data_IF_090698686212
#
_entry.id   IF_090698686212
#
_cell.length_a   1.000
_cell.length_b   1.000
_cell.length_c   1.000
_cell.angle_alpha   90.00
_cell.angle_beta   90.00
_cell.angle_gamma   90.00
#
_symmetry.space_group_name_H-M   'P 1'
#
loop_
_entity.id
_entity.type
_entity.pdbx_description
1 polymer ?
#
# COMPACT_ATOMS: atom_id res chain seq x y z
N UNK A 1 0.65 -9.89 -5.51
CA UNK A 1 0.60 -9.27 -3.70
C UNK A 1 1.08 -8.49 -3.28
N UNK A 2 2.29 -7.34 -3.82
CA UNK A 2 3.28 -6.37 -2.98
C UNK A 2 2.27 -5.39 -3.29
N UNK A 3 1.88 -5.14 -4.69
CA UNK A 3 0.73 -3.96 -5.04
C UNK A 3 -0.02 -3.63 -4.17
N UNK A 4 -0.57 -4.67 -3.76
CA UNK A 4 -2.09 -4.97 -3.31
C UNK A 4 -1.91 -4.60 -1.63
N UNK A 5 -0.92 -4.96 -0.65
CA UNK A 5 -0.67 -4.79 0.25
C UNK A 5 -0.08 -3.27 0.04
N UNK A 6 0.37 -2.57 -0.63
CA UNK A 6 0.94 -1.42 -1.04
C UNK A 6 -0.15 -0.46 -0.85
N UNK A 7 -1.29 -1.27 -1.67
CA UNK A 7 -2.61 -0.06 -1.62
C UNK A 7 -3.44 0.21 -0.70
N UNK A 8 -2.97 -1.15 0.40
CA UNK A 8 -3.62 -1.45 1.46
C UNK A 8 -3.55 -0.50 3.01
N UNK A 9 -1.98 -0.30 2.69
CA UNK A 9 -1.31 0.28 3.60
C UNK A 9 -1.52 1.67 3.25
N UNK A 10 -1.95 2.27 1.57
CA UNK A 10 -2.14 3.82 1.56
C UNK A 10 -2.96 3.91 1.81
N UNK A 11 -4.03 3.37 1.61
CA UNK A 11 -5.68 3.76 2.08
C UNK A 11 -5.70 3.84 3.93
N UNK A 12 -5.19 2.82 4.54
CA UNK A 12 -5.27 2.49 5.78
C UNK A 12 -4.39 4.09 6.56
N UNK A 13 -3.55 4.59 5.88
CA UNK A 13 -2.42 5.58 6.15
C UNK A 13 -3.80 6.74 5.96
N UNK A 14 -4.25 6.74 4.92
CA UNK A 14 -5.35 8.54 4.83
C UNK A 14 -6.47 7.92 5.35
N UNK A 15 -7.03 6.92 6.18
CA UNK A 15 -7.88 6.82 6.92
C UNK A 15 -7.48 7.01 8.69
N UNK A 16 -6.27 6.57 8.46
CA UNK A 16 -5.76 7.02 9.98
C UNK A 16 -5.24 8.85 10.34
N UNK A 17 -5.18 9.24 8.85
CA UNK A 17 -4.62 10.75 8.96
C UNK A 17 -6.36 11.46 9.05
N UNK A 18 -7.65 10.70 8.41
CA UNK A 18 -8.68 11.71 8.36
C UNK A 18 -9.43 11.13 10.21
N UNK A 19 -8.93 10.04 10.87
CA UNK A 19 -9.71 9.52 12.13
C UNK A 19 -9.19 10.28 12.89
N UNK A 20 -7.40 11.13 12.99
CA UNK A 20 -6.51 11.68 13.75
C UNK A 20 -7.10 13.25 13.39
N UNK A 21 -7.38 13.61 12.58
CA UNK A 21 -8.32 14.98 11.78
C UNK A 21 -9.69 14.96 13.20
N UNK A 22 -10.60 13.95 12.32
CA UNK A 22 -11.56 14.27 13.06
C UNK A 22 -11.58 14.41 14.60
N UNK A 23 -10.60 13.53 15.11
CA UNK A 23 -10.92 13.53 16.44
C UNK A 23 -9.84 14.45 17.43
N UNK A 24 -9.25 15.09 17.00
CA UNK A 24 -8.38 16.50 17.30
C UNK A 24 -9.69 17.88 17.45
N UNK A 25 -10.67 17.79 16.48
CA UNK A 25 -11.74 18.63 15.77
C UNK A 25 -12.96 18.75 16.77
N UNK A 26 -13.52 17.59 16.64
CA UNK A 26 -14.38 17.36 17.82
C UNK A 26 -15.89 17.16 17.65
N UNK A 27 -16.02 18.06 16.37
CA UNK A 27 -17.01 18.38 15.87
C UNK A 27 -17.33 18.24 14.52
N UNK A 28 -18.26 17.77 14.14
CA UNK A 28 -18.92 17.51 13.00
C UNK A 28 -19.62 18.18 12.30
N UNK A 29 -19.55 19.58 12.19
CA UNK A 29 -20.18 20.70 11.03
C UNK A 29 -19.65 20.31 9.48
N UNK A 30 -20.45 20.17 8.67
CA UNK A 30 -20.32 19.39 7.34
C UNK A 30 -18.83 20.50 6.18
N UNK A 31 -19.06 21.95 7.03
CA UNK A 31 -17.99 22.80 6.61
C UNK A 31 -16.62 22.70 7.08
N UNK A 32 -16.38 21.98 8.25
CA UNK A 32 -15.23 21.77 9.19
C UNK A 32 -14.78 20.74 8.30
N UNK A 33 -15.70 19.28 8.36
CA UNK A 33 -15.32 18.08 7.65
C UNK A 33 -14.38 18.81 5.94
N UNK A 34 -15.37 19.56 5.51
CA UNK A 34 -15.01 20.03 4.19
C UNK A 34 -13.16 20.31 3.79
N UNK A 35 -13.02 21.50 5.06
CA UNK A 35 -12.04 22.01 5.40
C UNK A 35 -11.13 21.06 5.21
N UNK A 36 -11.43 20.03 6.40
CA UNK A 36 -10.43 18.89 6.89
C UNK A 36 -10.04 18.11 5.49
N UNK A 37 -10.44 17.55 4.75
CA UNK A 37 -10.81 16.95 4.20
C UNK A 37 -9.85 17.74 2.70
N UNK A 38 -9.94 18.92 3.03
CA UNK A 38 -9.06 19.88 1.72
C UNK A 38 -7.78 20.03 2.24
N UNK A 39 -7.74 20.51 3.49
CA UNK A 39 -6.13 19.90 3.93
C UNK A 39 -5.65 19.16 4.06
N UNK A 40 -6.44 18.12 4.41
CA UNK A 40 -5.37 16.68 4.21
C UNK A 40 -5.14 16.46 2.84
N UNK A 41 -6.04 16.63 1.86
CA UNK A 41 -6.20 16.29 0.11
C UNK A 41 -4.50 17.34 -0.48
N UNK A 42 -4.47 18.33 0.35
CA UNK A 42 -4.20 19.67 -0.40
C UNK A 42 -2.03 19.06 0.15
N UNK A 43 -2.41 18.98 1.90
CA UNK A 43 -1.14 18.41 2.43
C UNK A 43 -0.36 16.91 1.83
N UNK A 44 -1.76 15.99 1.45
CA UNK A 44 -0.92 14.58 0.82
C UNK A 44 -0.46 14.98 -0.43
N UNK A 45 -1.05 15.52 -1.16
CA UNK A 45 -0.76 16.09 -2.65
C UNK A 45 0.89 16.88 -2.40
N UNK A 46 0.56 18.03 -1.56
CA UNK A 46 2.21 18.52 -1.44
C UNK A 46 2.98 17.75 -1.26
N UNK A 47 2.83 16.74 0.27
CA UNK A 47 3.89 16.12 1.05
C UNK A 47 4.32 14.88 -0.29
N UNK A 48 3.58 14.73 -1.12
CA UNK A 48 3.74 14.01 -2.23
C UNK A 48 4.48 14.46 -3.70
N UNK A 49 4.29 15.76 -3.65
CA UNK A 49 5.13 16.69 -4.42
C UNK A 49 6.44 17.10 -3.91
N UNK A 50 6.52 17.23 -3.00
CA UNK A 50 8.00 17.85 -1.45
C UNK A 50 8.76 16.60 -1.36
N UNK A 51 8.25 15.49 -1.27
CA UNK A 51 9.06 14.43 -1.84
C UNK A 51 9.58 13.93 -2.77
N UNK A 52 8.65 14.06 -3.96
CA UNK A 52 8.94 13.78 -5.10
C UNK A 52 10.45 14.75 -5.35
N UNK A 53 10.25 15.93 -5.08
CA UNK A 53 11.09 17.22 -5.20
C UNK A 53 12.63 16.93 -4.45
N UNK A 54 12.45 17.13 -3.18
CA UNK A 54 13.26 17.25 -2.16
C UNK A 54 13.77 15.96 -1.70
N UNK A 55 13.36 15.18 -2.01
CA UNK A 55 14.08 13.48 -1.24
C UNK A 55 15.15 13.44 -2.22
N UNK A 56 14.84 13.12 -3.68
CA UNK A 56 16.16 13.38 -4.67
C UNK A 56 17.05 14.06 -4.70
N UNK A 57 16.92 15.23 -4.29
CA UNK A 57 17.76 16.40 -4.23
C UNK A 57 18.69 16.12 -2.88
N UNK A 58 18.01 15.70 -1.77
CA UNK A 58 18.83 15.94 -0.67
C UNK A 58 19.57 14.71 -0.96
N UNK A 59 19.14 13.62 -1.41
CA UNK A 59 19.86 12.46 -1.43
C UNK A 59 21.00 12.28 -2.09
N UNK A 60 20.74 13.15 -3.90
CA UNK A 60 21.74 12.99 -4.58
C UNK A 60 23.11 13.91 -4.25
N UNK A 61 22.71 14.90 -3.25
CA UNK A 61 24.02 15.77 -2.09
C UNK A 61 24.60 14.64 -1.18
N UNK A 62 23.86 14.39 -0.81
CA UNK A 62 24.50 13.48 0.62
C UNK A 62 25.17 12.35 0.07
N UNK A 63 24.69 11.71 -1.22
CA UNK A 63 25.38 10.74 -2.30
C UNK A 63 26.74 11.09 -2.41
N UNK A 64 26.73 12.61 -2.56
CA UNK A 64 28.11 12.84 -3.03
C UNK A 64 29.41 12.95 -1.91
N UNK A 65 28.68 12.39 -0.62
CA UNK A 65 29.47 12.52 0.76
C UNK A 65 30.57 11.28 0.68
N UNK A 66 29.58 10.64 0.07
CA UNK A 66 30.67 8.68 0.00
C UNK A 66 30.31 8.47 1.71
N UNK A 67 29.55 8.75 2.28
CA UNK A 67 29.63 8.03 3.54
C UNK A 67 28.25 7.08 3.95
N UNK A 68 28.11 5.99 4.11
CA UNK A 68 26.75 5.25 4.34
C UNK A 68 25.85 5.87 6.15
N UNK A 69 26.53 6.57 6.89
CA UNK A 69 26.83 7.11 7.86
C UNK A 69 25.58 8.58 7.53
N UNK A 70 26.01 8.94 6.98
CA UNK A 70 25.77 10.46 6.36
C UNK A 70 24.71 10.33 5.64
N UNK A 71 24.19 9.42 4.81
CA UNK A 71 23.41 8.91 3.99
C UNK A 71 21.97 8.41 5.26
N UNK A 72 22.42 7.48 6.12
CA UNK A 72 21.80 7.67 7.28
C UNK A 72 21.08 8.67 7.99
N UNK A 73 21.68 9.18 8.27
CA UNK A 73 20.91 10.84 8.94
C UNK A 73 20.19 11.54 8.17
N UNK A 74 20.82 11.69 7.33
CA UNK A 74 19.97 12.43 5.81
C UNK A 74 18.83 11.72 5.81
N UNK A 75 18.56 10.30 5.50
CA UNK A 75 17.20 9.57 5.41
C UNK A 75 16.29 10.08 6.71
N UNK A 76 16.83 9.90 7.89
CA UNK A 76 16.00 10.01 8.91
C UNK A 76 15.76 11.55 9.03
N UNK A 77 16.71 12.40 8.62
CA UNK A 77 16.16 14.15 8.99
C UNK A 77 14.81 13.80 8.24
N UNK A 78 15.41 13.40 6.86
CA UNK A 78 13.89 13.76 5.86
C UNK A 78 12.64 13.17 6.18
N UNK A 79 12.96 11.75 6.52
CA UNK A 79 11.72 11.18 7.23
C UNK A 79 11.21 12.12 8.46
N UNK A 80 11.88 12.34 9.89
CA UNK A 80 11.64 13.00 10.68
C UNK A 80 10.68 14.50 10.20
N UNK A 81 12.04 15.35 9.64
CA UNK A 81 11.53 16.25 8.59
C UNK A 81 10.11 16.72 8.50
N UNK A 82 9.73 15.51 7.62
CA UNK A 82 8.15 15.51 6.52
C UNK A 82 7.09 15.12 8.01
N UNK A 83 7.58 14.21 8.56
CA UNK A 83 6.68 13.92 10.25
C UNK A 83 6.27 14.84 10.85
N UNK A 84 7.27 15.48 11.43
CA UNK A 84 7.04 17.10 11.97
C UNK A 84 6.29 18.35 11.31
N UNK A 85 6.53 18.30 10.24
CA UNK A 85 5.75 19.39 9.12
C UNK A 85 4.17 18.18 9.35
N UNK A 86 4.06 17.20 8.75
CA UNK A 86 2.99 16.92 8.91
C UNK A 86 1.84 16.97 10.53
N UNK A 87 2.19 16.68 11.16
CA UNK A 87 2.10 17.13 12.67
C UNK A 87 1.79 18.52 12.82
N UNK A 88 2.62 19.48 12.69
CA UNK A 88 2.02 20.73 12.57
C UNK A 88 1.21 21.28 11.50
N UNK A 89 0.36 20.39 10.67
CA UNK A 89 -0.21 20.75 10.12
C UNK A 89 -1.49 19.99 10.69
N UNK A 90 -1.63 19.60 11.97
CA UNK A 90 -2.65 18.72 12.25
C UNK A 90 -3.02 17.27 11.66
N UNK A 91 -1.79 16.71 11.06
CA UNK A 91 -1.82 15.78 10.10
C UNK A 91 -1.20 14.66 10.89
N UNK A 92 -1.76 13.40 11.15
CA UNK A 92 -0.68 11.69 11.19
C UNK A 92 0.73 11.95 11.19
N UNK A 93 1.53 11.83 12.13
CA UNK A 93 2.83 11.90 11.68
C UNK A 93 3.40 10.78 11.00
N UNK A 94 2.77 9.72 11.46
CA UNK A 94 2.80 8.22 10.43
C UNK A 94 2.75 8.62 8.93
N UNK A 95 1.38 9.51 8.68
CA UNK A 95 0.94 9.82 7.25
C UNK A 95 2.07 10.42 6.28
N UNK A 96 2.81 11.75 6.86
CA UNK A 96 4.04 12.59 6.71
C UNK A 96 5.23 11.43 6.31
N UNK A 97 5.33 10.67 7.69
CA UNK A 97 6.77 9.22 7.23
C UNK A 97 6.28 8.24 6.38
N UNK A 98 4.84 8.22 6.11
CA UNK A 98 4.90 7.17 4.62
C UNK A 98 4.93 7.62 3.55
N UNK A 99 4.24 8.88 3.48
CA UNK A 99 4.28 9.46 1.75
C UNK A 99 5.74 9.81 1.85
N UNK A 100 6.91 10.34 2.59
CA UNK A 100 8.35 10.30 2.17
C UNK A 100 8.85 9.00 1.80
N UNK A 101 8.05 7.81 2.74
CA UNK A 101 8.70 6.72 2.37
C UNK A 101 8.40 6.11 0.77
N UNK A 102 7.19 6.70 0.41
CA UNK A 102 6.36 5.72 -0.76
C UNK A 102 6.83 6.77 -2.21
N UNK A 103 7.94 7.53 -1.92
CA UNK A 103 8.40 8.14 -3.34
C UNK A 103 9.67 7.90 -3.95
N UNK A 104 10.33 7.26 -3.19
CA UNK A 104 11.38 6.87 -3.86
C UNK A 104 11.46 5.81 -4.96
N UNK A 105 10.93 5.72 -6.16
CA UNK A 105 11.06 4.77 -6.89
C UNK A 105 12.07 4.63 -7.19
N UNK A 106 12.23 3.29 -7.86
CA UNK A 106 13.11 2.26 -8.43
C UNK A 106 14.28 3.56 -9.29
N UNK A 107 15.40 3.10 -8.19
CA UNK A 107 16.66 4.18 -8.36
C UNK A 107 17.82 3.79 -7.57
N UNK A 108 18.92 3.44 -8.82
CA UNK A 108 20.00 3.30 -7.25
C UNK A 108 20.37 3.89 -6.30
N UNK A 109 19.64 5.29 -5.82
CA UNK A 109 19.46 5.92 -4.75
C UNK A 109 18.54 5.50 -3.75
N UNK A 110 17.73 4.98 -3.95
CA UNK A 110 16.46 4.66 -3.29
C UNK A 110 16.93 2.89 -2.69
N UNK A 111 17.80 2.29 -3.60
CA UNK A 111 18.25 0.89 -3.05
C UNK A 111 19.41 1.54 -1.76
N UNK A 112 20.17 2.25 -2.12
CA UNK A 112 20.89 2.51 -1.18
C UNK A 112 20.74 3.17 0.26
N UNK A 113 19.68 3.84 0.38
CA UNK A 113 18.90 4.21 1.29
C UNK A 113 18.29 3.15 2.29
N UNK A 114 17.27 2.18 1.23
CA UNK A 114 16.72 1.17 1.90
C UNK A 114 18.08 0.33 2.17
N UNK A 115 19.21 0.03 1.96
CA UNK A 115 19.91 -0.66 2.58
C UNK A 115 20.65 -0.21 4.24
N UNK A 116 20.65 1.21 4.38
CA UNK A 116 21.12 2.18 4.73
C UNK A 116 20.11 2.01 6.53
N UNK A 117 18.81 2.44 6.07
CA UNK A 117 17.66 2.45 6.72
C UNK A 117 17.45 0.94 7.07
N UNK A 118 17.84 -0.10 6.78
CA UNK A 118 16.90 -2.00 7.03
C UNK A 118 17.79 -1.65 8.64
N UNK A 119 18.95 -1.72 9.30
CA UNK A 119 19.10 -1.82 10.52
C UNK A 119 17.90 -0.82 11.72
N UNK A 120 17.86 0.47 11.03
CA UNK A 120 16.66 1.67 12.20
C UNK A 120 16.02 1.01 11.84
N UNK A 121 15.07 0.76 10.71
CA UNK A 121 13.70 -0.06 10.64
C UNK A 121 13.40 -1.00 11.41
N UNK A 122 14.27 -2.15 11.24
CA UNK A 122 14.17 -2.96 11.65
C UNK A 122 14.37 -3.01 14.07
N UNK A 123 14.92 -2.17 14.07
CA UNK A 123 14.88 -1.62 15.57
C UNK A 123 13.74 -0.90 16.00
N UNK A 124 13.29 -0.09 14.93
CA UNK A 124 12.29 0.92 15.25
C UNK A 124 10.68 -0.29 15.40
N UNK A 125 10.96 -1.28 14.25
CA UNK A 125 9.56 -2.20 14.36
C UNK A 125 10.04 -3.12 15.64
N UNK A 126 10.89 -3.62 16.05
CA UNK A 126 11.24 -4.03 17.34
C UNK A 126 10.50 -3.27 18.51
N UNK A 127 10.53 -2.20 18.89
CA UNK A 127 10.38 -1.18 19.83
C UNK A 127 9.34 -1.16 19.47
N UNK A 128 8.65 -0.90 18.55
CA UNK A 128 7.64 -0.57 18.33
C UNK A 128 6.09 -2.16 18.55
N UNK A 129 6.48 -3.16 18.78
CA UNK A 129 5.92 -4.38 18.81
C UNK A 129 6.32 -4.63 20.31
N UNK A 130 7.47 -4.33 20.60
CA UNK A 130 7.26 -4.36 22.58
C UNK A 130 6.52 -3.29 23.11
N UNK A 131 6.28 -2.05 22.80
CA UNK A 131 5.69 -1.18 23.30
C UNK A 131 4.20 -1.51 23.24
N UNK A 132 3.52 -2.01 22.48
CA UNK A 132 2.41 -2.10 22.04
C UNK A 132 2.15 -3.30 23.24
N UNK A 133 3.14 -4.52 23.21
CA UNK A 133 2.69 -5.64 23.56
C UNK A 133 2.72 -4.68 25.14
N UNK A 134 3.55 -4.43 25.75
CA UNK A 134 3.85 -3.86 27.06
C UNK A 134 2.22 -3.24 27.42
N UNK A 135 1.75 -2.42 26.42
CA UNK A 135 -0.09 -1.55 27.14
C UNK A 135 -0.65 -3.05 27.23
N UNK A 136 -0.52 -3.97 26.71
CA UNK A 136 -2.18 -5.07 26.99
C UNK A 136 -1.64 -5.61 28.88
N UNK A 137 -2.52 -4.79 29.75
CA UNK A 137 -3.02 -5.14 30.64
C UNK A 137 -2.92 -7.00 30.72
N UNK A 138 -2.17 -7.75 31.31
CA UNK A 138 -2.29 -9.09 31.55
C UNK A 138 -3.33 -9.66 32.45
N UNK A 139 -3.29 -8.59 33.62
CA UNK A 139 -4.28 -9.17 34.45
C UNK A 139 -5.99 -8.98 33.76
N UNK A 140 -6.50 -9.03 32.68
CA UNK A 140 -7.32 -9.06 32.12
C UNK A 140 -7.65 -9.96 30.49
N UNK A 141 -6.39 -10.63 30.52
CA UNK A 141 -6.29 -11.32 29.59
C UNK A 141 -7.36 -12.54 29.27
N UNK A 142 -8.06 -12.71 30.44
CA UNK A 142 -9.10 -13.83 30.14
C UNK A 142 -10.49 -13.33 29.38
N UNK A 143 -10.68 -11.70 29.62
CA UNK A 143 -11.65 -10.91 29.55
C UNK A 143 -11.71 -10.98 27.49
N UNK A 144 -10.31 -10.66 27.36
CA UNK A 144 -10.16 -10.19 26.01
C UNK A 144 -9.82 -11.51 25.05
N UNK A 145 -9.47 -12.27 25.65
CA UNK A 145 -8.94 -13.39 24.77
C UNK A 145 -9.57 -14.31 23.46
N UNK A 146 -11.23 -14.63 23.93
CA UNK A 146 -11.86 -15.02 23.12
C UNK A 146 -12.19 -13.72 22.53
N UNK A 147 -13.17 -12.84 22.45
CA UNK A 147 -13.57 -11.85 21.64
C UNK A 147 -11.69 -11.33 20.62
N UNK A 148 -10.84 -11.75 20.90
CA UNK A 148 -9.63 -11.53 20.43
C UNK A 148 -9.21 -12.77 19.08
N UNK A 149 -9.22 -13.58 19.82
CA UNK A 149 -9.33 -15.16 18.86
C UNK A 149 -10.24 -15.29 17.86
N UNK A 150 -11.59 -15.01 18.42
CA UNK A 150 -12.76 -14.80 17.07
C UNK A 150 -12.64 -13.91 16.17
N UNK A 151 -12.44 -12.90 16.60
CA UNK A 151 -12.03 -11.24 15.55
C UNK A 151 -10.75 -11.73 14.82
N UNK A 152 -9.85 -12.73 15.33
CA UNK A 152 -8.34 -13.41 14.61
C UNK A 152 -8.73 -13.94 13.59
N UNK A 153 -9.99 -15.25 13.80
CA UNK A 153 -10.50 -16.19 12.84
C UNK A 153 -10.82 -15.16 11.57
N UNK A 154 -11.85 -14.30 11.86
CA UNK A 154 -12.47 -13.28 11.53
C UNK A 154 -11.91 -12.53 10.25
N UNK A 155 -10.60 -12.39 10.45
CA UNK A 155 -9.63 -11.53 10.12
C UNK A 155 -8.97 -12.31 9.06
N UNK A 156 -8.99 -13.70 9.40
CA UNK A 156 -7.68 -14.57 8.65
C UNK A 156 -8.78 -14.71 7.44
N UNK A 157 -10.24 -15.84 8.00
CA UNK A 157 -11.02 -15.87 6.86
C UNK A 157 -11.69 -15.00 5.71
N UNK A 158 -11.86 -14.05 6.34
CA UNK A 158 -12.69 -12.78 6.05
C UNK A 158 -11.27 -12.25 4.61
N UNK A 159 -10.21 -11.95 5.46
CA UNK A 159 -8.94 -11.67 4.26
C UNK A 159 -8.86 -12.53 3.29
N UNK A 160 -8.79 -13.59 3.34
CA UNK A 160 -8.61 -14.82 2.21
C UNK A 160 -9.68 -14.76 1.10
N UNK A 161 -11.22 -14.71 1.86
CA UNK A 161 -12.06 -15.25 0.78
C UNK A 161 -12.50 -13.24 0.26
N UNK A 162 -12.04 -11.88 0.94
CA UNK A 162 -11.97 -11.32 -0.18
C UNK A 162 -10.79 -10.93 -0.97
N UNK A 163 -10.23 -11.31 -0.39
CA UNK A 163 -8.90 -11.16 -1.47
C UNK A 163 -8.74 -12.41 -2.84
N UNK A 164 -9.25 -13.19 -2.43
CA UNK A 164 -9.80 -14.60 -3.35
C UNK A 164 -10.67 -14.17 -4.31
N UNK A 165 -11.98 -13.57 -3.81
CA UNK A 165 -13.01 -12.94 -4.71
C UNK A 165 -12.52 -11.82 -5.40
N UNK A 166 -11.76 -11.17 -4.86
CA UNK A 166 -11.49 -9.78 -5.64
C UNK A 166 -11.00 -9.90 -6.55
N UNK A 167 -10.04 -10.78 -6.41
CA UNK A 167 -8.64 -11.34 -7.30
C UNK A 167 -9.46 -12.19 -8.68
N UNK A 168 -9.78 -12.86 -8.29
CA UNK A 168 -11.15 -13.42 -9.07
C UNK A 168 -12.00 -11.75 -10.16
N UNK A 169 -12.65 -11.56 -9.68
CA UNK A 169 -12.91 -10.90 -10.39
C UNK A 169 -11.76 -9.23 -11.43
N UNK A 170 -10.84 -9.68 -10.90
CA UNK A 170 -9.56 -8.84 -11.34
C UNK A 170 -9.57 -9.87 -12.89
N UNK A 171 -10.02 -11.26 -13.16
CA UNK A 171 -10.02 -11.45 -14.43
C UNK A 171 -8.82 -12.69 -13.74
N UNK A 172 -8.05 -12.93 -12.83
CA UNK A 172 -7.55 -14.12 -12.62
C UNK A 172 -7.80 -15.34 -12.81
N UNK A 173 -7.42 -16.67 -12.87
CA UNK A 173 -7.75 -18.09 -12.50
C UNK A 173 -8.06 -18.15 -11.46
N UNK A 174 -9.12 -19.18 -10.97
CA UNK A 174 -9.60 -19.60 -9.55
C UNK A 174 -8.13 -19.96 -8.95
N UNK A 175 -7.49 -20.60 -9.64
CA UNK A 175 -5.90 -21.43 -8.61
C UNK A 175 -5.16 -19.83 -8.11
N UNK A 176 -5.08 -18.83 -9.26
CA UNK A 176 -4.11 -17.69 -8.57
C UNK A 176 -5.03 -16.76 -7.73
N UNK A 177 -6.42 -16.82 -8.03
CA UNK A 177 -6.94 -15.76 -7.01
C UNK A 177 -6.93 -16.84 -5.66
N UNK A 178 -7.23 -17.96 -5.54
CA UNK A 178 -7.07 -18.67 -3.90
C UNK A 178 -5.62 -18.32 -3.17
N UNK A 179 -4.45 -18.48 -4.19
CA UNK A 179 -3.14 -18.25 -3.93
C UNK A 179 -2.82 -17.06 -3.35
N UNK A 180 -3.70 -15.69 -4.01
CA UNK A 180 -3.28 -14.38 -3.59
C UNK A 180 -4.23 -14.55 -2.02
N UNK A 181 -5.44 -14.79 -1.91
CA UNK A 181 -6.46 -15.05 -1.17
C UNK A 181 -5.34 -15.68 0.30
N UNK A 182 -5.23 -16.91 0.24
CA UNK A 182 -3.81 -17.43 1.35
C UNK A 182 -2.54 -16.42 1.63
N UNK A 183 -1.88 -15.48 0.79
CA UNK A 183 -0.92 -15.19 0.72
C UNK A 183 -0.98 -13.80 1.40
N UNK A 184 -2.07 -13.13 2.19
CA UNK A 184 -2.47 -12.00 2.77
C UNK A 184 -3.32 -12.24 4.17
N UNK A 185 -3.61 -12.94 4.51
CA UNK A 185 -4.54 -13.12 5.51
C UNK A 185 -3.60 -12.55 7.22
N UNK A 186 -2.35 -11.56 7.05
CA UNK A 186 -2.19 -10.68 7.79
C UNK A 186 -2.94 -9.73 8.19
N UNK A 187 -2.89 -9.17 9.33
CA UNK A 187 -3.49 -7.58 9.60
C UNK A 187 -2.10 -6.70 9.63
N UNK A 188 -2.37 -5.99 8.70
CA UNK A 188 -1.06 -4.83 9.09
C UNK A 188 -0.61 -4.09 10.26
N UNK A 189 0.70 -3.48 10.11
CA UNK A 189 1.07 -2.70 11.48
C UNK A 189 0.44 -1.78 11.72
N UNK A 190 -0.25 -1.21 10.92
CA UNK A 190 -0.71 0.23 10.31
C UNK A 190 -2.34 -0.03 11.26
N UNK A 191 -2.88 -1.10 11.54
CA UNK A 191 -4.13 -0.90 12.42
C UNK A 191 -4.35 -1.13 14.03
N UNK A 192 -2.81 -1.15 14.31
CA UNK A 192 -2.40 -0.96 15.78
C UNK A 192 -2.36 0.67 15.96
N UNK A 193 -1.40 1.00 14.88
CA UNK A 193 -1.21 2.68 15.15
C UNK A 193 -2.95 3.33 14.96
N UNK A 194 -3.80 2.92 14.20
CA UNK A 194 -5.03 2.74 14.27
C UNK A 194 -5.88 2.92 15.51
N UNK A 195 -5.84 1.94 16.04
CA UNK A 195 -6.17 0.82 17.22
C UNK A 195 -5.76 2.10 18.50
N UNK A 196 -4.77 2.63 18.43
CA UNK A 196 -3.88 3.34 20.08
C UNK A 196 -4.29 4.25 19.48
N UNK A 197 -4.21 5.74 18.18
CA UNK A 197 -4.89 7.10 18.01
C UNK A 197 -6.27 6.79 18.21
N UNK A 198 -7.32 5.57 18.18
CA UNK A 198 -9.03 5.85 18.61
C UNK A 198 -9.05 5.42 19.85
N UNK A 199 -8.18 4.73 20.89
CA UNK A 199 -7.88 4.62 22.32
C UNK A 199 -7.57 5.71 22.63
N UNK A 200 -6.65 7.00 22.44
CA UNK A 200 -6.30 8.00 23.23
C UNK A 200 -7.12 8.72 22.77
N UNK A 201 -7.90 9.28 21.71
CA UNK A 201 -9.23 10.16 22.04
C UNK A 201 -10.07 9.58 22.17
N UNK A 202 -10.52 8.34 22.74
CA UNK A 202 -11.83 7.73 23.64
C UNK A 202 -12.86 7.45 22.18
N UNK A 203 -11.95 7.53 21.06
CA UNK A 203 -13.37 7.39 19.75
C UNK A 203 -13.64 5.69 19.44
N UNK A 204 -12.74 5.21 20.35
CA UNK A 204 -12.52 3.25 20.83
C UNK A 204 -13.12 3.00 22.50
N UNK A 205 -13.32 1.72 22.34
CA UNK A 205 -13.52 0.92 24.07
C UNK A 205 -12.30 0.76 24.32
N UNK A 206 -11.72 0.94 25.89
CA UNK A 206 -10.39 0.70 26.14
C UNK A 206 -9.58 -0.74 25.98
N UNK A 207 -11.46 -1.82 25.76
CA UNK A 207 -10.87 -3.31 25.16
C UNK A 207 -10.67 -3.40 24.11
N UNK A 208 -10.78 -2.52 22.57
CA UNK A 208 -10.18 -2.45 21.42
C UNK A 208 -8.85 -2.71 20.95
N UNK A 209 -8.08 -1.96 22.07
CA UNK A 209 -6.87 -2.07 21.69
C UNK A 209 -5.89 -3.68 22.01
N UNK A 210 -6.24 -3.65 22.95
CA UNK A 210 -5.49 -5.29 23.36
C UNK A 210 -6.16 -6.15 22.46
N UNK A 211 -7.62 -5.66 22.42
CA UNK A 211 -8.05 -7.00 20.76
C UNK A 211 -7.17 -7.20 19.45
N UNK A 212 -6.96 -5.86 19.47
CA UNK A 212 -6.50 -5.65 18.27
C UNK A 212 -5.45 -6.09 17.99
N UNK A 213 -4.28 -5.94 19.53
CA UNK A 213 -3.03 -6.05 19.76
C UNK A 213 -3.13 -7.73 19.36
N UNK A 214 -3.69 -8.64 19.77
CA UNK A 214 -3.67 -10.11 20.10
C UNK A 214 -4.05 -10.64 18.76
N UNK A 215 -5.22 -9.59 18.11
CA UNK A 215 -5.13 -10.09 16.95
C UNK A 215 -4.11 -10.33 15.74
N UNK A 216 -3.31 -8.86 15.90
CA UNK A 216 -2.66 -8.41 14.95
C UNK A 216 -1.46 -9.74 15.22
N UNK A 217 -0.82 -10.15 16.51
CA UNK A 217 0.07 -11.32 16.99
C UNK A 217 -0.15 -12.76 16.51
N UNK A 218 -1.31 -13.00 16.49
CA UNK A 218 -2.28 -14.27 16.25
C UNK A 218 -1.80 -14.34 14.43
N UNK A 219 -2.55 -13.45 14.34
CA UNK A 219 -3.10 -13.59 12.44
C UNK A 219 -1.23 -13.22 12.27
N UNK A 220 0.05 -12.82 12.47
CA UNK A 220 1.11 -12.59 12.41
C UNK A 220 1.97 -14.09 12.36
N UNK A 221 1.73 -15.16 13.60
CA UNK A 221 2.02 -15.86 14.18
C UNK A 221 1.33 -17.19 12.59
N UNK A 222 0.08 -17.25 12.67
CA UNK A 222 -0.59 -17.45 11.61
C UNK A 222 -0.39 -17.99 9.98
N UNK A 223 0.10 -16.75 9.88
CA UNK A 223 0.42 -16.50 8.62
C UNK A 223 1.42 -17.39 7.74
N UNK A 224 2.76 -18.19 8.62
CA UNK A 224 3.57 -18.81 8.01
C UNK A 224 3.01 -19.89 7.53
N UNK A 225 1.98 -20.63 8.54
CA UNK A 225 1.50 -21.46 8.43
C UNK A 225 0.33 -21.92 7.28
N UNK A 226 -0.29 -20.63 7.30
CA UNK A 226 -1.37 -20.29 5.85
C UNK A 226 -0.69 -20.14 5.01
N UNK A 227 0.26 -19.61 4.63
CA UNK A 227 1.14 -19.65 3.44
C UNK A 227 1.87 -20.87 2.82
N UNK A 228 2.01 -21.30 3.53
CA UNK A 228 2.82 -22.90 3.06
C UNK A 228 1.53 -23.84 2.89
N UNK A 229 0.21 -24.06 3.57
CA UNK A 229 -0.62 -24.40 3.27
C UNK A 229 -1.51 -24.22 2.00
N UNK A 230 -1.23 -23.23 1.37
CA UNK A 230 -1.59 -22.28 -0.03
C UNK A 230 -1.56 -23.33 -1.52
N UNK A 231 -0.53 -24.08 -1.20
CA UNK A 231 -0.63 -24.58 -2.81
C UNK A 231 -1.74 -26.15 -2.25
N UNK A 232 -1.52 -26.69 -1.29
CA UNK A 232 -2.86 -27.81 -0.90
C UNK A 232 -3.60 -27.37 -0.96
N UNK A 233 -4.21 -26.72 -0.34
CA UNK A 233 -5.83 -25.76 -0.21
C UNK A 233 -5.77 -24.99 -1.69
N UNK A 234 -5.56 -24.90 -2.20
CA UNK A 234 -5.55 -24.75 -3.92
C UNK A 234 -5.90 -25.87 -4.39
N UNK A 235 -4.95 -26.88 -4.00
CA UNK A 235 -4.95 -28.34 -5.27
C UNK A 235 -6.19 -29.31 -5.04
N UNK A 236 -6.60 -28.66 -2.82
CA UNK A 236 -7.85 -29.41 -2.73
C UNK A 236 -9.23 -28.66 -3.15
N UNK A 237 -9.02 -27.50 -3.45
CA UNK A 237 -10.26 -26.80 -4.05
C UNK A 237 -10.52 -27.14 -5.51
N UNK A 238 -9.49 -27.09 -6.11
CA UNK A 238 -9.75 -28.01 -7.58
C UNK A 238 -9.68 -29.08 -7.20
N UNK A 239 -9.54 -30.02 -6.48
CA UNK A 239 -10.04 -31.39 -7.11
C UNK A 239 -11.28 -31.62 -6.41
N UNK A 240 -11.80 -30.53 -5.36
CA UNK A 240 -13.29 -31.16 -4.49
C UNK A 240 -14.22 -30.13 -5.60
N UNK A 241 -13.76 -29.15 -6.52
CA UNK A 241 -14.38 -28.42 -7.77
C UNK A 241 -15.39 -29.15 -8.51
N UNK A 242 -16.20 -29.13 -8.27
CA UNK A 242 -17.11 -29.83 -9.42
C UNK A 242 -17.25 -29.60 -10.81
N UNK A 243 -16.55 -29.70 -11.70
CA UNK A 243 -16.90 -29.80 -13.40
C UNK A 243 -17.88 -28.70 -14.03
N UNK A 244 -18.71 -28.35 -13.42
CA UNK A 244 -19.82 -27.17 -13.62
C UNK A 244 -19.23 -26.19 -13.22
N UNK A 245 -19.04 -26.08 -11.90
CA UNK A 245 -18.45 -24.70 -11.14
C UNK A 245 -17.37 -24.58 -11.59
N UNK A 246 -16.29 -25.15 -12.42
CA UNK A 246 -14.86 -25.25 -13.22
C UNK A 246 -15.15 -24.44 -14.62
N UNK A 247 -16.16 -24.84 -15.36
CA UNK A 247 -17.02 -24.41 -16.77
C UNK A 247 -17.26 -23.02 -16.48
N UNK A 248 -18.17 -22.83 -15.29
CA UNK A 248 -18.58 -21.44 -15.10
C UNK A 248 -17.62 -20.36 -14.70
N UNK A 249 -16.69 -20.67 -14.00
CA UNK A 249 -15.64 -20.14 -13.33
C UNK A 249 -14.71 -19.83 -14.81
N UNK A 250 -14.54 -20.84 -15.54
CA UNK A 250 -13.69 -20.34 -16.92
C UNK A 250 -14.70 -19.68 -17.93
N UNK A 251 -15.59 -19.86 -17.77
CA UNK A 251 -16.55 -18.88 -18.95
C UNK A 251 -16.85 -17.84 -18.19
N UNK A 252 -16.87 -17.55 -16.98
CA UNK A 252 -16.76 -15.86 -16.26
C UNK A 252 -15.58 -15.30 -16.84
N UNK A 253 -14.53 -15.94 -16.05
CA UNK A 253 -12.70 -15.61 -16.50
C UNK A 253 -12.59 -15.06 -18.12
N UNK A 254 -13.20 -15.88 -18.87
CA UNK A 254 -13.20 -15.71 -20.61
C UNK A 254 -13.99 -14.44 -20.48
N UNK A 255 -14.90 -14.66 -20.19
CA UNK A 255 -15.60 -12.64 -20.52
C UNK A 255 -14.97 -11.80 -19.53
N UNK A 256 -14.62 -11.89 -18.50
CA UNK A 256 -13.54 -10.85 -17.79
C UNK A 256 -12.37 -10.74 -18.54
N UNK A 257 -11.82 -11.30 -19.00
CA UNK A 257 -10.32 -11.20 -20.13
C UNK A 257 -10.81 -10.35 -20.99
N UNK A 258 -12.21 -11.10 -21.60
CA UNK A 258 -12.66 -9.96 -22.92
C UNK A 258 -13.31 -8.61 -22.81
N UNK A 259 -13.97 -8.28 -21.60
CA UNK A 259 -14.49 -7.60 -21.00
C UNK A 259 -12.78 -6.60 -20.23
N UNK A 260 -12.30 -6.84 -19.92
CA UNK A 260 -10.45 -6.74 -19.40
C UNK A 260 -10.11 -5.84 -20.34
N UNK A 261 -9.96 -6.62 -22.08
CA UNK A 261 -9.37 -6.27 -23.17
C UNK A 261 -10.12 -5.40 -23.52
N UNK A 262 -10.86 -5.00 -23.81
CA UNK A 262 -12.35 -4.09 -24.27
C UNK A 262 -11.79 -2.99 -23.81
N UNK A 263 -11.43 -2.99 -21.85
CA UNK A 263 -11.29 -1.43 -21.54
C UNK A 263 -9.96 -1.00 -21.56
N UNK A 264 -9.10 -1.89 -21.68
CA UNK A 264 -7.57 -1.57 -22.14
C UNK A 264 -7.83 -0.94 -23.97
N UNK A 265 -7.51 0.31 -23.60
CA UNK A 265 -7.22 0.69 -25.26
C UNK A 265 -6.05 0.20 -25.66
N UNK A 266 -6.17 -0.59 -26.21
CA UNK A 266 -5.09 -1.33 -27.12
C UNK A 266 -5.44 -1.73 -28.48
N UNK A 267 -6.20 -0.17 -29.17
CA UNK A 267 -6.56 -0.44 -30.02
C UNK A 267 -5.16 -0.34 -31.14
N UNK A 268 -5.24 -0.58 -32.24
CA UNK A 268 -4.30 0.20 -33.46
C UNK A 268 -3.78 1.19 -33.37
N UNK A 269 -4.87 1.93 -33.20
CA UNK A 269 -4.69 3.43 -33.38
C UNK A 269 -3.85 3.77 -31.90
N UNK A 270 -4.74 3.44 -30.96
CA UNK A 270 -3.49 3.62 -29.67
C UNK A 270 -2.26 3.68 -30.06
N UNK A 271 -1.77 2.50 -30.45
CA UNK A 271 -0.45 2.20 -30.44
C UNK A 271 0.25 3.41 -32.02
N UNK A 272 -0.28 3.80 -33.00
CA UNK A 272 -0.29 4.73 -33.88
C UNK A 272 0.53 6.03 -33.59
N UNK A 273 -0.34 6.24 -32.46
CA UNK A 273 -0.72 7.88 -31.73
C UNK A 273 0.73 7.12 -30.58
N UNK A 274 1.27 6.63 -30.02
CA UNK A 274 2.17 6.18 -29.22
C UNK A 274 3.50 6.49 -30.00
N UNK A 275 3.51 5.84 -31.47
CA UNK A 275 4.32 5.81 -32.42
C UNK A 275 4.85 7.00 -33.10
N UNK A 276 3.71 7.86 -33.12
CA UNK A 276 3.97 9.34 -33.49
C UNK A 276 4.48 10.19 -32.30
N UNK A 277 3.81 9.84 -31.49
CA UNK A 277 4.40 10.44 -29.83
C UNK A 277 5.67 10.21 -29.49
N UNK A 278 6.45 9.21 -30.07
CA UNK A 278 7.24 8.74 -29.50
C UNK A 278 8.68 9.56 -30.80
N UNK A 279 8.12 9.40 -32.25
CA UNK A 279 8.60 10.17 -32.95
C UNK A 279 8.75 11.95 -32.60
N UNK A 280 7.38 12.40 -32.59
CA UNK A 280 7.87 13.90 -31.87
C UNK A 280 8.63 13.87 -30.35
N UNK A 281 8.48 13.15 -29.37
CA UNK A 281 9.30 13.56 -27.89
C UNK A 281 11.21 13.27 -28.75
N UNK A 282 11.51 12.16 -29.48
CA UNK A 282 12.91 12.07 -29.92
C UNK A 282 13.20 13.27 -30.63
N UNK A 283 12.27 13.76 -31.43
CA UNK A 283 12.48 14.78 -32.55
C UNK A 283 12.94 16.62 -31.78
N UNK A 284 12.04 16.17 -30.64
CA UNK A 284 12.19 17.54 -29.38
C UNK A 284 13.71 16.80 -28.30
N UNK A 285 13.76 15.71 -28.25
CA UNK A 285 15.19 15.25 -27.58
C UNK A 285 16.40 15.52 -28.33
N UNK A 286 16.62 15.73 -29.52
CA UNK A 286 17.82 15.50 -30.61
C UNK A 286 17.55 17.19 -31.05
N UNK A 287 16.28 18.17 -31.42
CA UNK A 287 16.62 19.77 -31.11
C UNK A 287 17.30 19.86 -29.72
N UNK A 288 17.21 19.47 -29.08
CA UNK A 288 17.08 20.19 -27.51
C UNK A 288 18.78 19.23 -27.13
N UNK A 289 19.49 18.44 -28.07
CA UNK A 289 20.54 18.10 -28.07
C UNK A 289 21.89 18.32 -29.04
N UNK A 290 21.03 18.92 -30.21
CA UNK A 290 21.85 19.12 -31.56
C UNK A 290 22.33 21.09 -31.28
N UNK A 291 21.57 21.62 -30.12
CA UNK A 291 21.60 23.12 -29.74
C UNK A 291 22.85 23.10 -28.51
N UNK A 292 23.18 21.92 -28.30
CA UNK A 292 24.41 22.23 -27.33
C UNK A 292 25.68 21.22 -27.11
N UNK A 293 26.11 20.71 -28.27
CA UNK A 293 27.27 19.55 -28.29
C UNK A 293 27.69 19.06 -30.01
N UNK A 294 28.26 20.46 -30.43
CA UNK A 294 29.70 19.76 -31.08
C UNK A 294 30.80 20.03 -30.18
N UNK A 295 31.06 18.57 -29.95
CA UNK A 295 32.26 18.38 -29.94
C UNK A 295 31.92 17.10 -28.72
N UNK A 296 32.93 16.37 -29.75
CA UNK A 296 33.33 14.95 -28.86
C UNK A 296 32.68 14.08 -28.28
N UNK A 297 32.34 12.56 -28.64
CA UNK A 297 32.78 12.01 -29.08
C UNK A 297 33.17 10.96 -28.23
N UNK A 298 32.75 9.08 -28.05
CA UNK A 298 33.50 8.11 -27.46
C UNK A 298 31.61 7.94 -27.15
N UNK A 299 31.51 6.59 -27.03
CA UNK A 299 30.33 5.71 -27.04
C UNK A 299 30.08 4.96 -25.50
N UNK A 300 28.62 4.70 -25.22
CA UNK A 300 28.39 3.93 -24.21
C UNK A 300 26.68 3.05 -24.94
N UNK A 301 27.11 1.79 -24.50
CA UNK A 301 25.91 1.17 -25.22
C UNK A 301 24.11 1.50 -24.12
N UNK A 302 23.30 1.90 -24.87
CA UNK A 302 21.87 1.90 -23.97
C UNK A 302 21.02 0.48 -23.87
N UNK A 303 21.09 -0.08 -22.82
CA UNK A 303 20.00 -1.15 -23.02
C UNK A 303 18.55 -0.54 -22.14
N UNK A 304 17.76 -0.76 -23.04
CA UNK A 304 16.41 -0.39 -23.18
C UNK A 304 15.29 -0.73 -22.01
N UNK A 305 14.79 0.47 -21.05
CA UNK A 305 13.53 -0.09 -20.31
C UNK A 305 12.30 -0.50 -20.93
N UNK A 306 11.86 -1.39 -20.63
CA UNK A 306 10.62 -1.86 -21.40
C UNK A 306 9.61 -1.12 -20.51
N UNK A 307 8.53 -0.42 -21.37
CA UNK A 307 7.76 0.50 -20.95
C UNK A 307 6.45 -0.27 -20.58
N UNK A 308 6.49 -1.54 -20.49
CA UNK A 308 5.37 -2.02 -20.34
C UNK A 308 4.88 -2.72 -18.76
N UNK A 309 5.74 -2.28 -17.79
CA UNK A 309 5.63 -2.34 -16.27
C UNK A 309 4.71 -1.69 -15.98
N UNK A 310 4.63 -0.22 -16.70
CA UNK A 310 4.32 1.35 -15.76
C UNK A 310 3.06 0.98 -16.30
N UNK A 311 2.37 0.38 -17.20
CA UNK A 311 1.03 0.60 -17.65
C UNK A 311 -0.01 -0.63 -16.73
N UNK A 312 0.63 -2.04 -16.25
CA UNK A 312 0.38 -3.04 -15.20
C UNK A 312 -0.13 -2.29 -14.31
N UNK A 313 1.11 -1.52 -13.76
CA UNK A 313 0.79 -1.34 -12.40
C UNK A 313 -0.86 -0.16 -12.36
N UNK A 314 -0.74 0.84 -13.06
CA UNK A 314 -2.02 1.70 -13.20
C UNK A 314 -2.86 1.26 -13.43
N UNK A 315 -3.35 0.52 -14.04
CA UNK A 315 -4.43 -1.03 -14.33
C UNK A 315 -4.36 -1.41 -13.18
N UNK A 316 -3.57 -2.19 -12.15
CA UNK A 316 -4.10 -3.29 -11.09
C UNK A 316 -4.60 -2.16 -9.51
N UNK A 317 -4.16 -0.87 -10.31
CA UNK A 317 -4.26 0.04 -8.92
C UNK A 317 -5.80 0.05 -9.24
N UNK A 318 -6.17 0.84 -10.63
CA UNK A 318 -7.62 1.56 -10.63
C UNK A 318 -8.67 -0.02 -10.20
N UNK A 319 -8.11 -1.31 -10.48
CA UNK A 319 -9.25 -2.24 -10.14
C UNK A 319 -8.71 -2.94 -8.97
N UNK A 320 -7.89 -2.80 -8.26
CA UNK A 320 -7.63 -2.97 -6.63
C UNK A 320 -8.72 -1.61 -5.76
N UNK A 321 -8.46 -0.65 -6.52
CA UNK A 321 -9.20 0.83 -5.76
C UNK A 321 -10.21 0.45 -5.90
N UNK A 322 -10.93 0.08 -7.14
CA UNK A 322 -12.03 -0.63 -7.42
C UNK A 322 -12.99 -1.54 -6.32
N UNK A 323 -12.52 -2.20 -6.02
CA UNK A 323 -12.69 -3.81 -5.57
C UNK A 323 -12.57 -3.29 -3.77
N UNK A 324 -11.56 -2.09 -3.21
CA UNK A 324 -11.92 -1.36 -2.66
C UNK A 324 -13.13 -0.49 -1.88
N UNK A 325 -13.49 0.84 -3.09
CA UNK A 325 -15.02 0.62 -2.69
C UNK A 325 -15.70 0.00 -2.77
N UNK A 326 -15.98 -0.85 -3.55
CA UNK A 326 -17.11 -2.15 -3.02
C UNK A 326 -17.21 -2.29 -1.89
N UNK A 327 -15.55 -3.16 -0.90
CA UNK A 327 -15.87 -2.91 0.27
C UNK A 327 -16.23 -2.45 0.91
N UNK A 328 -15.49 -1.07 1.01
CA UNK A 328 -16.40 -0.18 2.05
C UNK A 328 -17.57 -0.16 1.53
N UNK A 329 -18.21 0.28 0.46
CA UNK A 329 -19.55 0.39 0.70
C UNK A 329 -20.65 -0.96 0.54
N UNK A 330 -19.79 -2.19 1.26
CA UNK A 330 -20.30 -3.43 1.57
C UNK A 330 -20.59 -3.59 3.23
N UNK A 331 -19.65 -2.46 3.87
CA UNK A 331 -19.58 -2.52 5.66
C UNK A 331 -21.22 -1.81 6.17
N UNK A 332 -21.96 -1.51 5.58
CA UNK A 332 -22.96 -0.82 5.95
C UNK A 332 -24.50 -1.71 6.19
N UNK A 333 -23.96 -2.75 5.52
CA UNK A 333 -24.97 -3.92 5.09
C UNK A 333 -25.19 -4.82 6.23
N UNK A 334 -24.25 -5.06 6.97
CA UNK A 334 -24.29 -5.93 8.07
C UNK A 334 -24.39 -5.37 9.53
N UNK A 335 -24.70 -3.87 9.74
CA UNK A 335 -25.00 -3.08 10.89
C UNK A 335 -26.91 -3.63 10.75
N UNK A 336 -27.40 -3.88 10.19
CA UNK A 336 -28.91 -3.50 10.08
C UNK A 336 -29.24 -5.07 9.84
N UNK A 337 -29.06 -6.18 10.57
CA UNK A 337 -29.09 -7.60 10.89
C UNK A 337 -28.61 -8.08 11.99
#
# INVERSE_FOLDING_TARGET
MIGMSLVEDFAAVILLSILSSVASTGTASLGDVGRITGKLGLFSAGALVFGALVAPRVMGFVSRLGSRETLLVAGLATVFGLALLANWLGISAAAGAFLIGAVPGDSDQAEQISEAMAPVRDLFAALFFVSVGMLVDVSQFGSFLVPALAVSAVFIVGKIVVNTVATFFAGHDGRTSTQVGMSMPQTGEFSLAMAKVGADHSAASATLYPVITVTTAVTSLVYPFVFRSADRVTDMMERWAPDRLRRYVDHIHMWLLVFRNAFTFDTPLARQIQRSGRLAAVNLMDWRSRSRGIRSGGGARRRAWRRDDVRLFVRDSLVAGAALLIAIWAIPFVSQL
#
